data_IF_837097009442
#
_entry.id   IF_837097009442
#
_cell.length_a   1.000
_cell.length_b   1.000
_cell.length_c   1.000
_cell.angle_alpha   90.00
_cell.angle_beta   90.00
_cell.angle_gamma   90.00
#
_symmetry.space_group_name_H-M   'P 1'
#
loop_
_entity.id
_entity.type
_entity.pdbx_description
1 polymer ?
#
# COMPACT_ATOMS: atom_id res chain seq x y z
N UNK A 1 -26.52 -13.75 14.68
CA UNK A 1 -25.54 -14.08 13.83
C UNK A 1 -24.05 -13.94 14.72
N UNK A 2 -23.09 -14.80 14.71
CA UNK A 2 -21.74 -15.27 15.17
C UNK A 2 -20.31 -14.51 15.01
N UNK A 3 -19.49 -13.56 15.55
CA UNK A 3 -18.79 -12.69 14.82
C UNK A 3 -16.99 -13.66 14.41
N UNK A 4 -17.17 -15.04 14.85
CA UNK A 4 -15.84 -16.03 14.59
C UNK A 4 -16.03 -15.95 12.95
N UNK A 5 -16.83 -15.85 11.82
CA UNK A 5 -17.23 -15.90 10.60
C UNK A 5 -16.31 -15.12 9.75
N UNK A 6 -15.51 -14.26 10.12
CA UNK A 6 -15.09 -12.89 9.58
C UNK A 6 -13.57 -12.64 9.26
N UNK A 7 -12.89 -13.71 10.60
CA UNK A 7 -11.26 -14.08 10.74
C UNK A 7 -10.98 -14.99 9.78
N UNK A 8 -11.69 -15.74 9.17
CA UNK A 8 -10.41 -16.65 8.06
C UNK A 8 -9.79 -15.89 7.21
N UNK A 9 -8.43 -15.89 7.97
CA UNK A 9 -7.37 -15.59 7.10
C UNK A 9 -6.99 -17.19 6.39
N UNK A 10 -6.49 -17.22 4.83
CA UNK A 10 -6.00 -18.25 4.31
C UNK A 10 -4.75 -18.97 4.66
N UNK A 11 -3.74 -18.29 5.53
CA UNK A 11 -2.82 -18.68 5.93
C UNK A 11 -2.26 -19.48 6.96
N UNK A 12 -3.70 -19.55 7.91
CA UNK A 12 -3.42 -20.85 9.10
C UNK A 12 -3.97 -21.91 8.97
N UNK A 13 -2.99 -23.04 9.33
CA UNK A 13 -3.50 -24.25 9.56
C UNK A 13 -4.38 -24.75 10.94
N UNK A 14 -5.61 -24.90 9.86
CA UNK A 14 -6.70 -24.97 11.41
C UNK A 14 -5.68 -26.57 12.13
N UNK A 15 -5.51 -25.89 13.82
CA UNK A 15 -5.61 -27.09 14.28
C UNK A 15 -6.35 -26.63 15.34
N UNK A 16 -7.64 -27.55 15.23
CA UNK A 16 -8.89 -27.30 16.80
C UNK A 16 -7.88 -28.57 17.34
N UNK A 17 -7.31 -28.11 18.26
CA UNK A 17 -7.67 -29.12 19.99
C UNK A 17 -7.85 -28.39 21.09
N UNK A 18 -9.28 -28.74 21.77
CA UNK A 18 -10.12 -27.73 22.92
C UNK A 18 -9.09 -27.70 24.06
N UNK A 19 -9.32 -27.25 24.88
CA UNK A 19 -8.95 -26.79 26.41
C UNK A 19 -7.54 -27.44 26.95
N UNK A 20 -7.12 -26.87 27.93
CA UNK A 20 -6.68 -26.92 28.83
C UNK A 20 -5.95 -25.82 29.37
N UNK A 21 -6.11 -24.69 30.25
CA UNK A 21 -5.30 -23.86 31.05
C UNK A 21 -3.96 -24.24 31.55
N UNK A 22 -2.95 -23.74 30.77
CA UNK A 22 -1.46 -23.91 31.29
C UNK A 22 -0.66 -23.32 30.18
N UNK A 23 0.26 -22.39 30.96
CA UNK A 23 0.78 -21.61 30.07
C UNK A 23 1.20 -21.95 29.04
N UNK A 24 0.89 -21.84 27.44
CA UNK A 24 1.32 -22.10 26.51
C UNK A 24 2.88 -21.37 26.15
N UNK A 25 3.71 -21.62 26.75
CA UNK A 25 5.17 -20.65 26.44
C UNK A 25 6.19 -21.49 27.17
N UNK A 26 5.48 -22.88 27.57
CA UNK A 26 7.24 -23.80 28.07
C UNK A 26 6.74 -24.78 27.17
N UNK A 27 6.13 -25.08 26.29
CA UNK A 27 6.01 -26.65 25.68
C UNK A 27 6.85 -26.04 24.95
N UNK A 28 7.63 -27.97 24.07
CA UNK A 28 8.79 -28.14 23.25
C UNK A 28 8.72 -27.20 21.84
N UNK A 29 7.67 -27.41 21.46
CA UNK A 29 6.17 -26.99 20.07
C UNK A 29 6.69 -25.50 19.66
N UNK A 30 6.59 -24.82 21.50
CA UNK A 30 6.61 -23.25 21.23
C UNK A 30 8.00 -22.88 21.61
N UNK A 31 8.66 -23.29 21.92
CA UNK A 31 10.00 -23.19 22.00
C UNK A 31 11.12 -23.49 20.44
N UNK A 32 10.52 -24.40 19.85
CA UNK A 32 11.04 -24.51 18.22
C UNK A 32 10.33 -23.48 17.76
N UNK A 33 9.19 -22.97 17.66
CA UNK A 33 8.30 -22.02 16.64
C UNK A 33 9.32 -20.67 17.34
N UNK A 34 9.29 -20.32 18.91
CA UNK A 34 9.93 -18.97 18.78
C UNK A 34 11.50 -18.87 18.71
N UNK A 35 12.36 -20.03 18.74
CA UNK A 35 13.43 -19.91 18.24
C UNK A 35 13.34 -19.83 16.69
N UNK A 36 12.79 -20.65 15.74
CA UNK A 36 12.50 -20.70 14.27
C UNK A 36 12.37 -18.55 14.11
N UNK A 37 10.85 -18.14 14.76
CA UNK A 37 11.01 -16.58 14.86
C UNK A 37 11.67 -15.61 15.41
N UNK A 38 12.37 -15.91 16.06
CA UNK A 38 13.66 -15.61 16.56
C UNK A 38 14.92 -15.39 15.76
N UNK A 39 15.29 -16.42 15.18
CA UNK A 39 15.89 -16.08 13.82
C UNK A 39 15.68 -15.56 12.51
N UNK A 40 14.17 -15.67 12.06
CA UNK A 40 13.94 -14.92 11.64
C UNK A 40 13.99 -13.30 11.29
N UNK A 41 13.09 -12.72 12.68
CA UNK A 41 13.21 -11.44 13.20
C UNK A 41 15.36 -10.95 13.19
N UNK A 42 15.79 -11.85 13.57
CA UNK A 42 17.96 -11.48 13.41
C UNK A 42 17.99 -11.56 11.92
N UNK A 43 17.61 -11.64 11.07
CA UNK A 43 17.80 -11.93 9.67
C UNK A 43 18.08 -11.02 9.15
N UNK A 44 19.73 -10.44 9.22
CA UNK A 44 20.64 -9.62 8.66
C UNK A 44 20.29 -9.41 7.41
N UNK A 45 19.48 -10.23 6.42
CA UNK A 45 19.14 -10.14 4.94
C UNK A 45 17.46 -9.00 4.93
N UNK A 46 17.15 -9.24 6.03
CA UNK A 46 15.94 -7.96 6.13
C UNK A 46 16.62 -7.00 6.23
N UNK A 47 16.00 -6.07 4.98
CA UNK A 47 15.91 -4.66 4.42
C UNK A 47 14.82 -3.96 4.50
N UNK A 48 14.43 -3.30 5.50
CA UNK A 48 13.19 -2.13 5.41
C UNK A 48 13.43 -1.56 4.09
N UNK A 49 14.85 -1.01 3.64
CA UNK A 49 14.49 0.08 2.65
C UNK A 49 13.96 -1.23 0.87
N UNK A 50 14.29 -2.56 1.11
CA UNK A 50 13.47 -3.61 0.04
C UNK A 50 11.91 -3.25 -0.03
N UNK A 51 11.48 -3.14 1.03
CA UNK A 51 10.22 -2.73 1.04
C UNK A 51 9.50 -1.05 0.59
N UNK A 52 9.40 -0.45 -0.38
CA UNK A 52 8.78 0.40 -0.30
C UNK A 52 7.49 0.54 0.13
N UNK A 53 7.16 2.00 0.64
CA UNK A 53 5.92 2.25 1.17
C UNK A 53 5.04 2.39 0.56
N UNK A 54 4.07 1.71 1.29
CA UNK A 54 2.81 1.12 0.45
C UNK A 54 2.02 2.31 0.14
N UNK A 55 2.17 3.59 0.69
CA UNK A 55 1.10 4.89 0.39
C UNK A 55 1.96 5.71 -0.26
N UNK A 56 3.73 5.32 -0.15
CA UNK A 56 4.01 6.52 -0.92
C UNK A 56 3.46 6.60 -2.02
N UNK A 57 3.46 8.19 -2.89
CA UNK A 57 3.32 7.97 -4.33
C UNK A 57 4.15 7.35 -5.48
N UNK A 58 3.44 6.32 -5.67
CA UNK A 58 4.63 5.70 -6.72
C UNK A 58 5.28 6.56 -7.87
N UNK A 59 6.39 6.15 -8.30
CA UNK A 59 7.02 6.74 -9.43
C UNK A 59 5.79 6.60 -10.44
N UNK A 60 6.09 7.46 -11.43
CA UNK A 60 4.92 7.57 -12.92
C UNK A 60 5.15 6.37 -13.43
N UNK A 61 3.96 5.40 -13.50
CA UNK A 61 4.85 4.08 -14.27
C UNK A 61 5.12 4.35 -15.98
N UNK A 62 5.61 3.58 -16.77
CA UNK A 62 6.29 4.15 -18.38
C UNK A 62 5.03 4.12 -18.93
N UNK A 63 3.98 3.38 -18.74
CA UNK A 63 2.81 3.08 -19.19
C UNK A 63 1.46 4.03 -18.54
N UNK A 64 2.24 5.59 -17.74
CA UNK A 64 1.20 6.47 -17.86
C UNK A 64 0.49 7.39 -18.73
N UNK A 65 1.57 7.35 -19.41
CA UNK A 65 1.39 8.63 -20.65
C UNK A 65 1.20 7.69 -21.55
N UNK A 66 0.24 7.12 -22.28
CA UNK A 66 -0.35 7.15 -23.70
C UNK A 66 0.65 7.00 -24.93
N UNK A 67 0.76 6.48 -25.89
CA UNK A 67 2.06 6.68 -27.14
C UNK A 67 2.00 8.04 -27.49
N UNK A 68 2.69 8.96 -27.13
CA UNK A 68 2.90 10.60 -28.07
C UNK A 68 2.63 11.55 -27.01
N UNK A 69 2.11 11.29 -25.63
CA UNK A 69 2.17 11.84 -24.75
C UNK A 69 3.64 11.99 -24.00
N UNK A 70 4.33 13.47 -24.36
CA UNK A 70 5.27 13.62 -23.06
C UNK A 70 5.18 14.41 -22.20
N UNK A 71 5.62 14.55 -20.74
CA UNK A 71 5.34 15.34 -19.89
C UNK A 71 5.99 16.88 -19.84
N UNK A 72 6.87 16.98 -21.48
CA UNK A 72 6.80 18.54 -21.65
C UNK A 72 5.87 18.70 -22.58
N UNK A 73 4.97 17.81 -23.36
CA UNK A 73 3.75 17.80 -24.06
C UNK A 73 2.77 18.65 -22.95
N UNK A 74 2.57 17.73 -21.60
CA UNK A 74 1.48 17.77 -20.86
C UNK A 74 2.20 19.38 -20.09
N UNK A 75 3.32 20.07 -19.83
CA UNK A 75 3.30 20.90 -19.53
C UNK A 75 3.04 22.09 -20.33
N UNK A 76 3.29 22.07 -21.40
CA UNK A 76 2.69 23.25 -22.79
C UNK A 76 1.26 23.28 -22.67
N UNK A 77 0.52 21.96 -22.15
CA UNK A 77 -1.06 22.43 -22.29
C UNK A 77 -1.41 23.02 -21.32
N UNK A 78 -0.91 23.19 -20.21
CA UNK A 78 -1.26 23.07 -18.84
C UNK A 78 -0.99 24.68 -18.72
N UNK A 79 0.32 25.28 -19.45
CA UNK A 79 0.84 26.47 -19.82
C UNK A 79 -0.80 27.59 -20.66
N UNK A 80 -0.88 26.80 -22.02
CA UNK A 80 -2.07 27.48 -22.34
C UNK A 80 -3.50 27.56 -22.07
N UNK A 81 -3.46 26.13 -21.09
CA UNK A 81 -5.02 26.38 -20.48
C UNK A 81 -5.31 27.67 -19.12
N UNK A 82 -3.97 27.61 -18.65
CA UNK A 82 -4.00 28.60 -17.90
C UNK A 82 -3.92 30.69 -18.31
N UNK A 83 -3.62 30.46 -19.66
CA UNK A 83 -3.20 31.62 -20.52
C UNK A 83 -4.64 31.53 -21.03
N UNK A 84 -5.30 30.63 -21.16
CA UNK A 84 -7.28 31.22 -21.48
C UNK A 84 -7.98 30.98 -20.48
N UNK A 85 -7.71 30.38 -19.41
CA UNK A 85 -8.49 30.90 -18.22
C UNK A 85 -8.27 32.50 -17.78
N UNK A 86 -6.80 32.61 -17.50
CA UNK A 86 -6.49 34.21 -17.39
C UNK A 86 -7.24 34.82 -18.46
N UNK A 87 -7.40 34.71 -19.66
CA UNK A 87 -8.44 35.60 -20.82
C UNK A 87 -9.22 35.36 -20.80
N UNK A 88 -9.81 34.19 -20.63
CA UNK A 88 -11.57 34.22 -20.21
C UNK A 88 -12.18 34.97 -19.03
N UNK A 89 -11.52 35.77 -18.01
CA UNK A 89 -11.74 35.81 -16.98
C UNK A 89 -12.45 37.54 -17.35
N UNK A 90 -12.34 38.09 -18.34
CA UNK A 90 -12.37 39.19 -19.04
C UNK A 90 -13.55 39.19 -20.29
N UNK A 91 -14.71 38.66 -20.22
CA UNK A 91 -15.80 38.72 -21.32
C UNK A 91 -17.02 38.78 -21.57
N UNK A 92 -17.34 38.62 -19.78
CA UNK A 92 -18.86 37.82 -19.58
C UNK A 92 -19.57 38.69 -18.49
N UNK A 93 -19.47 39.84 -18.42
CA UNK A 93 -19.93 41.10 -17.87
C UNK A 93 -20.10 42.53 -18.01
N UNK A 94 -20.79 43.04 -17.94
CA UNK A 94 -21.56 44.20 -18.63
C UNK A 94 -22.46 44.20 -19.96
N UNK A 95 -23.20 43.93 -19.99
CA UNK A 95 -24.97 45.01 -20.00
C UNK A 95 -25.11 46.32 -20.86
N UNK A 96 -26.46 45.72 -21.62
CA UNK A 96 -26.83 46.99 -22.17
C UNK A 96 -28.32 46.24 -22.81
#
# INVERSE_FOLDING_TARGET
>A
MNSDDLMSDPAHPANHSSDSKGGVWNTKKFRDEYEMYKNRLQDQRFSVAEYPDPLSPRPPHPKQYPSGTSPELERKLQELIAQVKAGRGVSGSSAA
#
